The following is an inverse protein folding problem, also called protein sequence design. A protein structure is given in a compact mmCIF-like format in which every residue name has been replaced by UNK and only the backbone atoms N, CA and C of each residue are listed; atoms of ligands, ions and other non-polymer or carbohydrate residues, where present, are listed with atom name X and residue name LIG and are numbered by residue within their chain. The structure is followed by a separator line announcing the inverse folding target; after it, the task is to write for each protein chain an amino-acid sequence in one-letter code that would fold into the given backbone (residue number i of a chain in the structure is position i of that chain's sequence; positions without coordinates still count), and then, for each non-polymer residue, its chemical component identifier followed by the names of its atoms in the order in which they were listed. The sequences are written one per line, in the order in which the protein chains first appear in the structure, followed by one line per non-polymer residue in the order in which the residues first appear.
data_IF_676726247795
#
_entry.id   IF_676726247795
#
_cell.length_a   1.000
_cell.length_b   1.000
_cell.length_c   1.000
_cell.angle_alpha   90.00
_cell.angle_beta   90.00
_cell.angle_gamma   90.00
#
_symmetry.space_group_name_H-M   'P 1'
#
loop_
_entity.id
_entity.type
_entity.pdbx_description
1 polymer ?
#
# COMPACT_ATOMS: atom_id res chain seq x y z
N UNK A 1 3.60 -3.31 -8.29
CA UNK A 1 4.11 -4.09 -7.29
C UNK A 1 5.34 -3.44 -6.70
N UNK A 2 5.25 -3.72 -5.67
CA UNK A 2 6.48 -3.19 -4.45
C UNK A 2 7.47 -4.27 -4.54
N UNK A 3 8.84 -4.42 -4.66
CA UNK A 3 9.78 -4.97 -4.57
C UNK A 3 10.92 -4.49 -3.18
N UNK A 4 10.23 -5.05 -2.13
CA UNK A 4 11.25 -5.15 -1.10
C UNK A 4 12.13 -5.94 -1.01
N UNK A 5 12.75 -6.56 -1.61
CA UNK A 5 14.03 -7.44 -1.98
C UNK A 5 15.07 -6.83 -1.11
N UNK A 6 15.43 -7.62 -0.49
CA UNK A 6 17.20 -6.94 0.66
C UNK A 6 18.31 -7.99 0.09
N UNK A 7 19.30 -7.74 0.66
CA UNK A 7 20.28 -8.90 0.38
C UNK A 7 21.37 -8.46 -0.92
N UNK A 8 22.30 -9.78 -0.69
CA UNK A 8 23.81 -9.57 -1.56
C UNK A 8 23.60 -9.41 -2.72
N UNK A 9 22.22 -10.45 -3.22
CA UNK A 9 21.89 -10.41 -4.71
C UNK A 9 20.83 -9.59 -5.62
N UNK A 10 20.33 -8.28 -4.66
CA UNK A 10 19.30 -7.71 -4.86
C UNK A 10 19.05 -6.98 -6.13
N UNK A 11 20.32 -6.84 -6.90
CA UNK A 11 19.96 -6.53 -8.18
C UNK A 11 20.01 -7.35 -9.34
N UNK A 12 20.10 -8.92 -8.68
CA UNK A 12 20.35 -9.53 -9.92
C UNK A 12 18.40 -9.97 -10.02
N UNK A 13 18.10 -10.43 -8.57
CA UNK A 13 16.64 -10.48 -7.94
C UNK A 13 15.71 -9.52 -8.68
N UNK A 14 16.03 -8.29 -8.40
CA UNK A 14 15.46 -6.70 -8.99
C UNK A 14 15.03 -6.82 -10.41
N UNK A 15 16.48 -6.78 -10.99
CA UNK A 15 16.46 -6.79 -12.67
C UNK A 15 15.37 -8.39 -13.02
N UNK A 16 15.66 -9.57 -12.60
CA UNK A 16 14.70 -10.85 -12.89
C UNK A 16 13.20 -9.78 -12.57
N UNK A 17 12.83 -9.72 -11.32
CA UNK A 17 11.78 -9.38 -11.38
C UNK A 17 11.11 -7.76 -12.16
N UNK A 18 11.56 -7.28 -12.71
CA UNK A 18 11.29 -5.99 -13.76
C UNK A 18 11.54 -6.51 -14.83
N UNK A 19 12.19 -7.94 -15.49
CA UNK A 19 12.27 -8.16 -16.71
C UNK A 19 10.78 -9.17 -16.85
N UNK A 20 10.04 -9.83 -15.98
CA UNK A 20 9.15 -10.49 -15.68
C UNK A 20 8.09 -9.88 -15.27
N UNK A 21 7.70 -8.71 -14.90
CA UNK A 21 6.97 -7.77 -14.59
C UNK A 21 5.94 -7.25 -15.80
N UNK A 22 4.64 -7.66 -15.82
CA UNK A 22 3.92 -7.27 -16.52
C UNK A 22 2.89 -5.75 -16.16
N UNK A 23 3.66 -5.04 -14.67
CA UNK A 23 2.94 -3.97 -14.58
C UNK A 23 3.81 -3.48 -13.77
N UNK A 24 4.16 -1.85 -13.50
CA UNK A 24 5.06 -1.00 -13.23
C UNK A 24 5.47 -1.33 -11.22
N UNK A 25 6.49 -1.53 -11.44
CA UNK A 25 7.83 -1.77 -10.12
C UNK A 25 8.27 -0.36 -9.45
N UNK A 26 7.62 -0.96 -7.96
CA UNK A 26 8.24 -0.02 -6.89
C UNK A 26 9.32 -0.53 -6.46
N UNK A 27 9.92 0.31 -5.29
CA UNK A 27 11.35 -0.04 -4.53
C UNK A 27 10.97 1.18 -3.19
N UNK A 28 11.25 0.49 -2.03
CA UNK A 28 12.02 1.29 -1.13
C UNK A 28 13.05 1.52 -1.05
N UNK A 29 13.74 2.51 -1.27
CA UNK A 29 15.50 2.51 -1.45
C UNK A 29 16.60 2.54 -0.40
N UNK A 30 15.74 3.34 0.66
CA UNK A 30 16.33 3.38 2.28
C UNK A 30 16.60 1.88 2.77
N UNK A 31 15.79 0.88 1.84
CA UNK A 31 16.41 -0.28 2.65
C UNK A 31 17.71 -0.80 2.02
N UNK A 32 18.03 -0.10 0.77
CA UNK A 32 19.29 -0.95 0.14
C UNK A 32 20.12 -0.30 0.24
N UNK A 33 19.94 1.23 0.84
CA UNK A 33 21.35 2.43 1.39
C UNK A 33 21.28 1.80 2.53
N UNK A 34 20.28 1.34 3.81
CA UNK A 34 20.68 1.04 4.58
C UNK A 34 21.75 -0.63 4.95
N UNK A 35 21.35 -1.19 3.67
CA UNK A 35 22.18 -2.51 4.09
C UNK A 35 23.57 -1.88 2.91
N UNK A 36 23.90 -0.83 2.43
CA UNK A 36 25.59 -0.54 1.85
C UNK A 36 25.67 0.44 3.17
N UNK A 37 25.18 0.68 4.69
CA UNK A 37 25.87 1.12 5.91
C UNK A 37 25.83 -0.26 6.81
N UNK A 38 25.92 -1.44 6.34
CA UNK A 38 26.04 -2.21 7.23
C UNK A 38 24.64 -2.73 8.46
N UNK A 39 23.54 -2.10 7.99
CA UNK A 39 22.41 -2.10 8.47
C UNK A 39 22.29 -0.80 9.97
N UNK A 40 22.92 -0.04 9.83
CA UNK A 40 23.38 0.55 11.07
C UNK A 40 22.43 2.48 10.29
N UNK A 41 21.39 2.58 10.85
CA UNK A 41 20.35 3.53 10.75
C UNK A 41 21.60 4.79 10.53
N UNK A 42 22.10 5.39 11.90
CA UNK A 42 22.67 6.61 11.95
C UNK A 42 24.07 6.87 11.34
N UNK A 43 24.36 5.80 10.52
CA UNK A 43 25.46 5.80 9.30
C UNK A 43 25.00 6.19 7.85
N UNK A 44 23.82 6.40 7.85
CA UNK A 44 23.17 7.00 6.73
C UNK A 44 23.45 8.46 6.11
N UNK A 45 23.37 9.04 4.85
CA UNK A 45 23.95 9.66 4.44
C UNK A 45 23.45 10.24 2.92
N UNK A 46 23.39 11.75 2.76
CA UNK A 46 22.96 11.93 1.15
C UNK A 46 23.51 11.02 0.25
N UNK A 47 24.67 11.29 0.46
CA UNK A 47 25.48 10.50 -1.00
C UNK A 47 25.66 9.04 -1.19
N UNK A 48 25.12 8.10 -0.22
CA UNK A 48 25.06 6.70 -0.26
C UNK A 48 23.64 6.57 -1.10
N UNK A 49 22.59 7.83 -0.13
CA UNK A 49 20.94 7.72 -0.53
C UNK A 49 20.94 8.00 -2.29
N UNK A 50 21.71 9.06 -2.57
CA UNK A 50 21.52 9.52 -3.87
C UNK A 50 22.29 8.30 -4.89
N UNK A 51 23.51 7.72 -4.79
CA UNK A 51 23.89 6.77 -5.46
C UNK A 51 23.11 5.84 -5.60
N UNK A 52 21.89 5.00 -4.46
CA UNK A 52 21.27 4.14 -4.26
C UNK A 52 19.58 4.45 -5.61
N UNK A 53 19.74 5.55 -5.21
CA UNK A 53 18.41 5.90 -6.48
C UNK A 53 18.79 6.22 -7.62
N UNK A 54 19.87 6.49 -7.79
CA UNK A 54 20.20 6.29 -9.82
C UNK A 54 20.76 4.73 -9.78
N UNK A 55 21.00 3.82 -9.09
CA UNK A 55 21.39 2.60 -9.06
C UNK A 55 20.19 2.26 -9.61
N UNK A 56 19.03 2.14 -9.04
CA UNK A 56 17.69 1.86 -8.83
C UNK A 56 17.00 2.38 -10.23
N UNK A 57 17.20 3.54 -10.48
CA UNK A 57 16.71 4.19 -11.21
C UNK A 57 16.89 3.78 -13.54
N UNK A 58 18.63 3.24 -13.11
CA UNK A 58 19.27 3.01 -13.82
C UNK A 58 19.12 1.17 -14.41
N UNK A 59 18.11 0.66 -12.79
CA UNK A 59 18.01 -0.77 -13.38
C UNK A 59 16.34 -0.82 -14.29
N UNK A 60 15.66 0.78 -13.92
CA UNK A 60 14.55 0.71 -14.75
C UNK A 60 13.38 0.62 -13.69
N UNK A 61 13.75 0.92 -12.51
CA UNK A 61 12.50 1.11 -11.79
C UNK A 61 11.28 2.26 -11.86
N UNK A 62 10.14 2.01 -11.93
CA UNK A 62 8.92 2.83 -12.13
C UNK A 62 8.47 3.93 -11.18
N UNK A 63 8.55 3.48 -9.90
CA UNK A 63 8.56 4.35 -9.06
C UNK A 63 9.12 4.16 -7.16
N UNK A 64 9.45 5.25 -6.33
CA UNK A 64 9.96 4.95 -5.20
C UNK A 64 9.65 5.12 -4.48
N UNK A 65 9.11 4.75 -2.74
CA UNK A 65 8.84 4.86 -1.59
C UNK A 65 9.37 5.85 -1.01
N UNK A 66 9.21 6.79 -0.51
CA UNK A 66 10.28 7.90 -0.54
C UNK A 66 9.92 8.60 1.41
N UNK A 67 10.56 8.26 2.31
CA UNK A 67 9.75 8.66 3.34
C UNK A 67 10.74 10.12 4.03
N UNK A 68 9.78 10.93 3.22
CA UNK A 68 10.60 12.24 3.07
C UNK A 68 9.40 12.88 4.24
N UNK A 69 8.36 12.27 4.59
CA UNK A 69 7.48 13.09 5.59
C UNK A 69 7.94 13.53 6.50
N UNK A 70 8.61 12.24 7.38
CA UNK A 70 9.25 11.95 8.62
C UNK A 70 9.94 12.98 9.56
N UNK A 71 9.21 14.20 10.07
CA UNK A 71 10.24 15.45 10.52
C UNK A 71 10.43 14.85 11.76
N UNK A 72 11.68 15.81 12.05
CA UNK A 72 12.43 15.93 13.35
C UNK A 72 11.60 15.91 14.60
N UNK A 73 10.63 16.94 14.04
CA UNK A 73 9.49 17.88 14.92
C UNK A 73 8.02 17.08 15.28
N UNK A 74 8.15 15.86 14.41
CA UNK A 74 6.84 14.88 14.36
C UNK A 74 7.17 13.98 15.56
N UNK A 75 8.22 13.02 15.60
CA UNK A 75 9.21 11.72 16.22
C UNK A 75 8.14 12.15 17.45
N UNK A 76 8.38 12.99 18.21
CA UNK A 76 7.90 13.15 19.53
C UNK A 76 6.50 13.08 19.90
N UNK A 77 5.75 13.10 19.18
CA UNK A 77 4.04 13.08 18.99
C UNK A 77 3.85 11.38 18.82
N UNK A 78 4.94 10.43 18.41
CA UNK A 78 4.22 9.32 18.72
C UNK A 78 4.63 8.56 19.73
N UNK A 79 5.25 9.67 21.01
CA UNK A 79 5.94 8.51 22.16
C UNK A 79 4.79 8.21 23.26
N UNK A 80 3.15 8.80 22.79
CA UNK A 80 1.92 7.85 23.87
C UNK A 80 1.55 7.21 22.85
N UNK A 81 1.90 6.48 21.69
CA UNK A 81 1.35 5.94 20.80
C UNK A 81 1.06 4.27 21.46
N UNK A 82 0.08 3.66 21.12
CA UNK A 82 0.18 2.21 21.64
C UNK A 82 1.20 1.51 20.97
N UNK A 83 1.70 1.45 19.56
CA UNK A 83 2.47 0.69 18.81
C UNK A 83 3.75 1.79 18.00
N UNK A 84 3.65 2.79 18.61
CA UNK A 84 4.77 3.91 18.42
C UNK A 84 5.11 3.94 16.30
N UNK A 85 5.73 3.91 16.30
CA UNK A 85 6.51 4.22 14.63
C UNK A 85 6.41 2.87 14.18
N UNK A 86 5.53 1.60 13.03
CA UNK A 86 5.66 0.96 12.62
C UNK A 86 6.33 0.86 11.42
N UNK A 87 6.51 2.01 10.36
CA UNK A 87 6.88 1.93 9.04
C UNK A 87 8.57 2.07 9.18
N UNK A 88 9.08 0.54 8.37
CA UNK A 88 10.53 0.12 8.93
C UNK A 88 10.85 1.61 8.24
N UNK A 89 10.33 1.74 6.97
CA UNK A 89 11.07 3.56 6.34
C UNK A 89 10.68 4.90 7.40
N UNK A 90 9.75 4.75 8.07
CA UNK A 90 9.69 5.49 9.33
C UNK A 90 10.32 5.93 10.01
N UNK A 91 10.66 4.12 11.08
CA UNK A 91 11.24 4.11 12.37
C UNK A 91 13.15 4.32 11.93
N UNK A 92 13.57 4.37 10.40
CA UNK A 92 14.96 4.06 10.34
C UNK A 92 15.24 6.00 10.19
N UNK A 93 14.55 6.68 9.43
CA UNK A 93 14.45 8.52 9.09
C UNK A 93 14.18 8.44 10.60
N UNK A 94 13.28 8.53 11.70
CA UNK A 94 12.81 8.98 13.26
C UNK A 94 14.44 8.63 13.92
N UNK A 95 15.25 7.55 13.93
CA UNK A 95 15.99 6.84 14.92
C UNK A 95 17.52 8.06 13.95
N UNK A 96 17.30 7.97 12.95
CA UNK A 96 18.50 9.03 12.00
C UNK A 96 18.14 10.46 12.37
N UNK A 97 17.16 11.08 12.70
CA UNK A 97 16.98 12.41 13.03
C UNK A 97 17.32 12.41 14.37
N UNK A 98 16.69 11.78 15.45
CA UNK A 98 16.96 11.80 16.56
C UNK A 98 18.42 11.53 17.52
N UNK A 99 19.32 10.53 16.21
CA UNK A 99 20.77 10.45 16.56
C UNK A 99 21.71 11.50 16.11
N UNK A 100 21.69 12.33 14.95
CA UNK A 100 22.02 13.50 14.73
C UNK A 100 21.19 14.64 15.20
N UNK A 101 20.32 15.02 15.64
CA UNK A 101 19.55 15.93 16.10
C UNK A 101 19.75 16.86 14.85
N UNK A 102 18.79 16.43 13.96
CA UNK A 102 19.25 17.18 12.59
C UNK A 102 17.62 17.00 11.80
N UNK A 103 17.64 17.50 10.87
CA UNK A 103 16.07 17.41 9.98
C UNK A 103 16.33 15.91 9.29
N UNK A 104 15.44 15.37 8.84
CA UNK A 104 15.67 14.37 7.64
C UNK A 104 16.54 14.80 6.42
N UNK A 105 16.89 13.99 6.28
CA UNK A 105 18.19 14.39 4.79
C UNK A 105 17.25 14.13 3.66
N UNK A 106 16.05 13.27 3.55
CA UNK A 106 15.64 13.12 2.24
C UNK A 106 14.33 14.30 2.09
N UNK A 107 13.99 15.28 3.39
CA UNK A 107 13.28 16.11 3.32
C UNK A 107 13.62 17.56 2.71
N UNK A 108 15.25 17.45 3.48
CA UNK A 108 16.48 18.74 3.64
C UNK A 108 17.14 18.80 2.06
N UNK A 109 16.55 17.37 1.08
CA UNK A 109 17.43 17.01 -0.04
C UNK A 109 16.10 16.73 -1.40
N UNK A 110 14.85 17.38 -0.59
CA UNK A 110 13.92 16.87 -1.73
C UNK A 110 14.24 17.63 -3.17
N UNK A 111 14.20 18.51 -3.42
CA UNK A 111 14.54 18.85 -4.86
C UNK A 111 15.63 17.76 -5.76
N UNK A 112 16.81 17.71 -4.66
CA UNK A 112 17.81 16.82 -5.31
C UNK A 112 16.79 15.43 -5.67
N UNK A 113 16.19 15.01 -5.13
CA UNK A 113 15.26 13.56 -5.13
C UNK A 113 14.35 14.30 -6.38
N UNK A 114 13.98 15.43 -6.81
CA UNK A 114 13.24 15.50 -7.90
C UNK A 114 13.88 15.48 -9.10
N UNK A 115 15.18 15.93 -9.08
CA UNK A 115 15.97 16.22 -10.00
C UNK A 115 16.54 14.82 -10.49
N UNK A 116 16.57 13.86 -10.38
CA UNK A 116 16.76 12.72 -9.93
C UNK A 116 15.67 11.63 -10.71
N UNK A 117 14.30 12.04 -10.36
CA UNK A 117 13.36 11.25 -10.56
C UNK A 117 12.90 11.85 -12.20
N UNK A 118 12.98 13.29 -12.60
CA UNK A 118 12.77 13.62 -13.20
C UNK A 118 13.79 13.01 -14.46
N UNK A 119 14.66 12.83 -14.26
CA UNK A 119 15.97 12.51 -15.26
C UNK A 119 15.81 11.26 -15.83
N UNK A 120 15.05 10.61 -14.86
CA UNK A 120 14.60 9.34 -15.32
C UNK A 120 13.47 8.71 -14.96
N UNK A 121 12.50 9.44 -15.40
CA UNK A 121 10.88 9.76 -15.35
C UNK A 121 10.63 8.83 -14.51
N UNK A 122 10.89 8.61 -12.61
CA UNK A 122 10.40 7.74 -12.12
C UNK A 122 9.52 8.79 -10.96
N UNK A 123 8.35 8.09 -10.56
CA UNK A 123 6.94 8.04 -10.02
C UNK A 123 7.40 8.51 -8.76
N UNK A 124 6.86 9.24 -7.96
CA UNK A 124 7.10 9.38 -6.37
C UNK A 124 6.03 8.21 -5.81
N UNK A 125 6.10 7.46 -4.51
CA UNK A 125 5.54 7.26 -3.71
C UNK A 125 5.78 7.92 -2.40
N UNK A 126 5.11 8.71 -2.04
CA UNK A 126 5.72 9.34 -0.71
C UNK A 126 4.93 8.87 0.36
N UNK A 127 6.24 8.20 1.34
CA UNK A 127 5.70 7.36 2.37
C UNK A 127 4.99 7.56 3.66
N UNK A 128 4.12 6.75 3.80
CA UNK A 128 3.52 7.39 4.53
C UNK A 128 4.12 6.58 6.38
N UNK A 129 5.65 7.13 6.92
CA UNK A 129 6.43 6.69 7.80
C UNK A 129 5.72 7.00 9.50
N UNK A 130 4.94 7.42 9.85
CA UNK A 130 4.18 7.98 11.04
C UNK A 130 2.92 7.61 10.61
N UNK A 131 2.39 6.24 9.60
CA UNK A 131 1.40 5.40 10.20
C UNK A 131 0.74 5.14 11.00
N UNK A 132 -0.63 5.13 11.41
CA UNK A 132 -0.67 4.03 12.63
C UNK A 132 -0.53 2.73 12.84
N UNK A 133 -0.24 1.82 14.10
CA UNK A 133 0.09 0.81 13.57
C UNK A 133 -1.10 -0.60 14.31
N UNK A 134 -1.90 0.70 14.98
CA UNK A 134 -3.50 0.17 15.71
C UNK A 134 -4.61 1.07 15.66
N UNK A 135 -5.36 0.75 15.54
CA UNK A 135 -7.32 1.61 15.80
C UNK A 135 -6.63 2.49 16.71
N UNK A 136 -5.95 2.36 17.94
CA UNK A 136 -5.65 3.41 19.19
C UNK A 136 -5.43 4.45 18.52
N UNK A 137 -4.19 4.41 17.29
CA UNK A 137 -3.48 5.34 16.99
C UNK A 137 -4.02 5.86 16.11
N UNK A 138 -4.84 5.65 15.43
CA UNK A 138 -5.58 6.29 13.87
C UNK A 138 -6.14 7.73 14.04
N UNK A 139 -5.61 8.50 12.79
CA UNK A 139 -6.09 9.90 12.89
C UNK A 139 -4.93 10.89 13.94
N UNK A 140 -4.53 10.39 14.74
CA UNK A 140 -3.48 11.29 15.49
C UNK A 140 -3.09 12.50 14.81
N UNK A 141 -2.55 13.42 15.68
CA UNK A 141 -1.82 14.61 15.25
C UNK A 141 -0.39 14.25 14.26
N UNK A 142 0.26 13.12 14.66
CA UNK A 142 1.47 12.84 14.26
C UNK A 142 1.06 12.27 12.94
N UNK A 143 0.19 11.99 12.52
CA UNK A 143 -0.15 10.94 11.46
C UNK A 143 -0.73 12.50 10.41
N UNK A 144 -1.40 13.02 10.62
CA UNK A 144 -2.28 13.93 9.89
C UNK A 144 -0.95 15.12 9.60
N UNK A 145 0.39 15.30 10.81
CA UNK A 145 1.19 16.48 10.33
C UNK A 145 2.26 16.10 9.26
N UNK A 146 2.24 14.58 9.23
CA UNK A 146 3.06 13.78 8.15
C UNK A 146 2.25 14.42 7.09
N UNK A 147 1.22 13.83 6.83
CA UNK A 147 0.21 14.14 5.59
C UNK A 147 0.09 15.57 4.84
N UNK A 148 0.10 16.32 5.77
CA UNK A 148 0.17 17.81 5.67
C UNK A 148 1.30 18.03 4.93
N UNK A 149 2.76 17.27 5.04
CA UNK A 149 3.87 17.32 5.16
C UNK A 149 3.91 16.69 3.61
N UNK A 150 3.59 15.42 3.08
CA UNK A 150 3.54 15.10 1.81
C UNK A 150 2.98 15.60 0.91
N UNK A 151 1.54 16.46 1.40
CA UNK A 151 0.92 17.17 0.86
C UNK A 151 1.57 18.28 0.34
N UNK A 152 2.35 19.09 0.70
CA UNK A 152 3.62 20.40 0.48
C UNK A 152 4.54 19.77 -0.45
N UNK A 153 4.99 18.21 0.14
CA UNK A 153 6.49 18.02 -1.13
C UNK A 153 5.19 17.59 -2.42
N UNK A 154 4.02 17.03 -2.06
CA UNK A 154 3.62 16.81 -3.91
C UNK A 154 3.65 17.97 -4.63
N UNK A 155 3.10 19.38 -4.25
CA UNK A 155 3.63 20.45 -5.28
C UNK A 155 4.77 20.61 -5.63
N UNK A 156 5.58 20.88 -4.84
CA UNK A 156 7.08 20.51 -5.29
C UNK A 156 7.18 19.81 -6.19
N UNK A 157 6.83 18.82 -6.35
CA UNK A 157 7.43 17.42 -6.64
C UNK A 157 6.51 17.51 -8.32
N UNK A 158 5.23 18.18 -8.26
CA UNK A 158 4.60 18.80 -9.60
C UNK A 158 5.50 19.78 -9.91
N UNK A 159 5.26 20.80 -9.45
CA UNK A 159 6.16 22.08 -10.05
C UNK A 159 7.26 21.59 -10.51
N UNK A 160 8.04 20.41 -10.42
CA UNK A 160 8.88 20.13 -11.31
C UNK A 160 9.07 19.00 -12.01
N UNK A 161 7.60 18.57 -12.23
CA UNK A 161 7.01 17.49 -13.31
C UNK A 161 7.15 16.39 -12.81
N UNK A 162 6.95 15.92 -11.57
CA UNK A 162 7.60 14.49 -11.13
C UNK A 162 5.92 14.53 -10.61
N UNK A 163 5.72 12.76 -11.06
CA UNK A 163 4.43 12.01 -10.68
C UNK A 163 4.78 12.03 -9.34
N UNK A 164 3.32 11.52 -8.58
CA UNK A 164 3.40 11.57 -7.22
C UNK A 164 2.26 10.93 -6.83
N UNK A 165 2.16 9.80 -5.78
CA UNK A 165 0.86 9.84 -5.02
C UNK A 165 1.06 9.53 -3.81
N UNK A 166 0.74 9.29 -2.81
CA UNK A 166 1.09 9.86 -1.67
C UNK A 166 0.27 8.18 -0.46
N UNK A 167 1.25 7.90 0.12
CA UNK A 167 0.70 6.50 1.18
C UNK A 167 -0.10 7.11 1.95
N UNK A 168 -0.87 6.24 2.37
CA UNK A 168 -1.77 6.25 3.91
C UNK A 168 -1.83 4.79 4.46
N UNK A 169 -2.95 5.55 5.83
CA UNK A 169 -2.58 4.29 6.64
C UNK A 169 -2.88 2.82 6.90
N UNK A 170 -2.02 2.03 7.65
CA UNK A 170 -2.72 1.48 7.46
C UNK A 170 -3.48 0.36 8.65
N UNK A 171 -4.24 1.25 9.93
CA UNK A 171 -4.74 0.79 10.37
C UNK A 171 -6.13 1.56 11.37
N UNK A 172 -7.09 1.79 10.75
CA UNK A 172 -8.60 3.03 10.72
C UNK A 172 -9.35 2.27 10.99
N UNK A 173 -10.41 2.56 12.23
CA UNK A 173 -11.63 1.85 12.64
C UNK A 173 -12.43 2.75 11.37
N UNK A 174 -13.58 2.02 11.58
CA UNK A 174 -14.73 2.25 9.96
C UNK A 174 -15.13 3.74 10.38
N UNK A 175 -14.77 3.88 11.41
CA UNK A 175 -15.83 5.60 11.57
C UNK A 175 -14.96 6.30 11.54
N UNK A 176 -13.49 6.00 11.12
CA UNK A 176 -12.85 7.65 11.13
C UNK A 176 -12.56 7.26 10.03
N UNK A 177 -12.36 6.75 8.45
CA UNK A 177 -11.81 6.64 7.56
C UNK A 177 -12.24 7.76 6.51
N UNK A 178 -13.63 8.20 6.86
CA UNK A 178 -13.87 9.02 5.83
C UNK A 178 -13.21 10.12 6.23
N UNK A 179 -12.90 10.72 7.72
CA UNK A 179 -12.06 11.75 8.11
C UNK A 179 -10.64 11.29 7.46
N UNK A 180 -10.36 10.47 7.53
CA UNK A 180 -9.18 10.30 6.86
C UNK A 180 -8.37 10.35 5.24
N UNK A 181 -10.02 10.03 4.60
CA UNK A 181 -9.74 10.48 3.45
C UNK A 181 -10.23 11.87 2.62
N UNK A 182 -10.83 12.75 3.68
CA UNK A 182 -11.24 14.11 3.84
C UNK A 182 -9.91 14.91 4.18
N UNK A 183 -9.15 14.84 5.09
CA UNK A 183 -7.76 15.26 5.44
C UNK A 183 -6.60 15.18 4.00
N UNK A 184 -7.19 14.21 3.49
CA UNK A 184 -6.30 14.04 2.17
C UNK A 184 -6.76 14.67 1.22
N UNK A 185 -7.48 14.55 0.70
CA UNK A 185 -8.40 15.51 -0.34
C UNK A 185 -7.69 16.92 -0.10
N UNK A 186 -7.91 17.28 1.07
CA UNK A 186 -7.83 18.76 1.53
C UNK A 186 -6.85 19.05 1.61
N UNK A 187 -5.56 18.68 1.62
CA UNK A 187 -4.36 18.80 2.03
C UNK A 187 -3.38 18.32 1.00
N UNK A 188 -3.66 17.49 -0.16
CA UNK A 188 -2.36 16.83 -0.79
C UNK A 188 -3.34 17.11 -2.66
N UNK A 189 -4.31 18.06 -2.43
CA UNK A 189 -4.87 18.54 -3.82
C UNK A 189 -5.34 17.04 -4.02
N UNK A 190 -6.19 16.36 -4.13
CA UNK A 190 -6.66 15.37 -4.70
C UNK A 190 -5.51 14.78 -5.21
N UNK A 191 -4.40 14.44 -5.09
CA UNK A 191 -2.88 13.24 -5.54
C UNK A 191 -3.48 11.76 -5.24
N UNK A 192 -3.37 11.02 -6.07
CA UNK A 192 -3.50 9.80 -5.56
C UNK A 192 -3.17 9.26 -4.53
N UNK A 193 -4.11 8.74 -3.64
CA UNK A 193 -3.76 8.19 -2.06
C UNK A 193 -4.10 6.43 -2.41
N UNK A 194 -3.32 6.18 -1.84
CA UNK A 194 -2.52 4.73 -1.87
C UNK A 194 -2.24 4.25 -0.35
N UNK A 195 -3.14 3.42 -0.26
CA UNK A 195 -3.36 2.91 1.28
C UNK A 195 -3.33 2.00 1.71
N UNK A 196 -2.86 0.89 2.50
CA UNK A 196 -2.66 0.08 3.63
C UNK A 196 -3.85 -0.57 4.09
N UNK A 197 -4.79 -0.81 3.22
CA UNK A 197 -6.16 -1.36 4.15
C UNK A 197 -7.10 -0.32 3.78
N UNK A 198 -7.21 0.54 4.77
CA UNK A 198 -7.23 -0.13 5.92
C UNK A 198 -7.31 -1.62 6.76
N UNK A 199 -7.00 -1.38 8.28
CA UNK A 199 -7.57 -2.66 8.89
C UNK A 199 -8.19 -1.90 10.37
N UNK A 200 -9.63 -2.27 10.14
CA UNK A 200 -10.88 -2.01 10.84
C UNK A 200 -10.48 -2.09 12.13
N UNK A 201 -10.14 -3.18 12.30
CA UNK A 201 -9.95 -3.56 13.98
C UNK A 201 -8.81 -4.63 13.87
N UNK A 202 -7.86 -5.01 14.66
CA UNK A 202 -6.41 -5.31 15.30
C UNK A 202 -7.12 -6.54 16.22
N UNK A 203 -8.36 -7.55 16.23
CA UNK A 203 -8.41 -8.24 17.03
C UNK A 203 -8.14 -9.59 16.47
N UNK A 204 -7.99 -9.80 14.79
CA UNK A 204 -7.86 -10.69 14.10
C UNK A 204 -6.82 -10.94 13.15
N UNK A 205 -5.52 -11.65 13.83
CA UNK A 205 -4.03 -12.12 13.65
C UNK A 205 -4.30 -13.05 13.04
N UNK A 206 -4.02 -13.05 11.52
CA UNK A 206 -4.24 -14.34 10.57
C UNK A 206 -5.40 -14.20 9.65
N UNK A 207 -6.25 -13.30 9.72
CA UNK A 207 -7.42 -12.46 9.23
C UNK A 207 -7.28 -11.03 8.88
N UNK A 208 -5.93 -10.45 8.73
CA UNK A 208 -5.48 -9.05 8.19
C UNK A 208 -6.12 -8.97 6.96
N UNK A 209 -6.24 -9.75 5.96
CA UNK A 209 -7.17 -9.58 4.50
C UNK A 209 -8.57 -9.26 4.59
N UNK A 210 -9.00 -10.13 5.62
CA UNK A 210 -9.92 -9.54 5.46
C UNK A 210 -10.72 -8.35 6.47
N UNK A 211 -9.60 -8.12 7.29
CA UNK A 211 -9.95 -6.75 7.99
C UNK A 211 -9.74 -5.72 7.33
N UNK A 212 -8.74 -5.76 6.76
CA UNK A 212 -8.27 -5.04 5.57
C UNK A 212 -9.14 -4.47 4.64
N UNK A 213 -9.93 -5.73 4.12
CA UNK A 213 -10.42 -5.39 2.61
C UNK A 213 -11.79 -4.58 3.33
N UNK A 214 -12.72 -5.35 4.72
CA UNK A 214 -13.79 -3.92 5.16
C UNK A 214 -13.42 -2.32 4.99
N UNK A 215 -12.08 -1.94 5.48
CA UNK A 215 -11.77 -0.57 5.30
C UNK A 215 -11.34 -0.32 3.78
N UNK A 216 -10.81 -0.91 2.91
CA UNK A 216 -10.15 -0.84 1.60
C UNK A 216 -11.61 -0.45 1.18
N UNK A 217 -12.41 -1.46 1.19
CA UNK A 217 -13.97 -0.84 0.44
C UNK A 217 -14.66 0.39 0.74
N UNK A 218 -14.20 0.86 2.05
CA UNK A 218 -15.01 1.74 2.50
C UNK A 218 -14.04 3.14 1.82
N UNK A 219 -12.72 3.03 2.11
CA UNK A 219 -11.70 4.12 1.78
C UNK A 219 -11.79 4.56 -0.01
N UNK A 220 -12.00 3.10 -0.54
CA UNK A 220 -12.19 2.84 -1.88
C UNK A 220 -13.48 4.10 -2.47
N UNK A 221 -14.67 3.46 -1.87
CA UNK A 221 -15.45 4.48 -1.86
C UNK A 221 -15.31 5.56 -1.38
N UNK A 222 -14.54 6.26 -0.61
CA UNK A 222 -14.51 7.75 -0.31
C UNK A 222 -13.29 8.25 -0.93
N UNK A 223 -12.81 7.91 -2.39
CA UNK A 223 -12.00 8.28 -3.11
C UNK A 223 -10.40 7.97 -3.43
N UNK A 224 -10.18 6.80 -2.43
CA UNK A 224 -8.66 6.57 -2.64
C UNK A 224 -8.51 5.44 -3.90
N UNK A 225 -7.36 5.73 -4.43
CA UNK A 225 -7.51 5.56 -6.08
C UNK A 225 -6.21 4.25 -5.98
N UNK A 226 -5.64 3.83 -4.70
CA UNK A 226 -4.86 2.33 -4.93
C UNK A 226 -5.00 2.14 -3.64
N UNK A 227 -5.40 0.74 -3.56
CA UNK A 227 -5.06 -0.08 -2.35
C UNK A 227 -3.91 -1.21 -2.56
N UNK A 228 -3.20 -1.15 -1.43
CA UNK A 228 -2.16 -2.01 -1.16
C UNK A 228 -2.83 -3.15 -0.41
N UNK A 229 -2.99 -4.55 -1.13
CA UNK A 229 -3.09 -5.58 -0.67
C UNK A 229 -2.27 -5.95 0.59
N UNK A 230 -3.38 -6.81 1.77
CA UNK A 230 -3.09 -7.24 2.79
C UNK A 230 -3.05 -8.78 2.57
N UNK A 231 -1.88 -9.48 3.09
CA UNK A 231 -2.07 -10.63 3.23
C UNK A 231 -3.05 -11.56 4.46
N UNK A 232 -3.36 -12.82 4.79
CA UNK A 232 -3.62 -13.47 6.20
C UNK A 232 -2.68 -13.12 7.22
N UNK A 233 -0.86 -13.05 6.80
CA UNK A 233 0.16 -13.14 7.30
C UNK A 233 0.92 -11.75 7.49
N UNK A 234 0.04 -10.89 7.60
CA UNK A 234 0.57 -9.17 7.98
C UNK A 234 1.66 -9.13 8.84
N UNK A 235 0.75 -9.46 10.11
CA UNK A 235 1.38 -9.37 11.46
C UNK A 235 2.09 -10.60 11.86
N UNK A 236 2.39 -11.89 11.14
CA UNK A 236 2.48 -13.16 11.89
C UNK A 236 4.06 -13.62 11.19
N UNK A 237 3.77 -13.50 9.67
CA UNK A 237 5.21 -13.81 8.99
C UNK A 237 5.35 -13.18 7.63
N UNK A 238 6.48 -14.07 6.93
CA UNK A 238 6.36 -13.90 5.39
C UNK A 238 4.94 -14.67 4.70
N UNK A 239 4.37 -14.30 3.70
CA UNK A 239 3.42 -14.79 3.25
C UNK A 239 3.97 -16.04 2.04
N UNK A 240 3.26 -16.73 1.81
CA UNK A 240 3.47 -17.48 0.90
C UNK A 240 2.63 -17.27 -0.35
N UNK A 241 2.82 -17.99 -1.99
CA UNK A 241 1.76 -17.59 -2.95
C UNK A 241 0.48 -17.68 -2.43
N UNK A 242 0.16 -19.20 -2.00
CA UNK A 242 -1.56 -19.24 -1.22
C UNK A 242 -2.21 -18.03 -0.71
N UNK A 243 -0.99 -17.66 0.15
CA UNK A 243 -1.04 -16.18 0.87
C UNK A 243 -1.49 -15.09 -0.02
N UNK A 244 -0.80 -14.85 -0.87
CA UNK A 244 -0.84 -13.44 -1.99
C UNK A 244 -2.45 -13.58 -2.39
N UNK A 245 -2.22 -14.74 -3.25
CA UNK A 245 -3.34 -14.99 -3.88
C UNK A 245 -4.70 -14.43 -2.81
N UNK A 246 -4.70 -15.17 -1.63
CA UNK A 246 -5.90 -15.12 -0.66
C UNK A 246 -5.93 -13.05 -0.01
N UNK A 247 -4.55 -12.93 -0.46
CA UNK A 247 -4.86 -11.42 -0.42
C UNK A 247 -5.17 -10.67 -1.26
N UNK A 248 -5.32 -10.61 -2.53
CA UNK A 248 -5.21 -10.41 -3.85
C UNK A 248 -6.39 -10.14 -3.91
N UNK A 249 -7.19 -11.70 -3.90
CA UNK A 249 -8.73 -11.42 -4.25
C UNK A 249 -9.45 -10.99 -2.99
N UNK A 250 -8.95 -11.26 -1.49
CA UNK A 250 -10.00 -10.09 -0.95
C UNK A 250 -10.11 -8.67 -1.07
N UNK A 251 -8.60 -8.16 -2.06
CA UNK A 251 -8.91 -6.99 -2.14
C UNK A 251 -9.57 -6.17 -3.85
N UNK A 252 -9.26 -6.82 -4.31
CA UNK A 252 -10.16 -7.14 -5.82
C UNK A 252 -11.60 -6.80 -5.46
N UNK A 253 -12.11 -7.96 -4.53
CA UNK A 253 -13.35 -7.58 -4.36
C UNK A 253 -13.92 -6.51 -3.27
N UNK A 254 -12.91 -6.14 -2.13
CA UNK A 254 -13.15 -4.61 -1.85
C UNK A 254 -13.23 -3.87 -3.09
N UNK A 255 -12.20 -3.45 -3.91
CA UNK A 255 -11.55 -2.47 -4.64
C UNK A 255 -13.50 -2.42 -5.32
N UNK A 256 -14.00 -3.68 -6.31
CA UNK A 256 -15.22 -4.01 -6.74
C UNK A 256 -16.47 -3.69 -6.25
N UNK A 257 -16.28 -3.70 -4.85
CA UNK A 257 -17.03 -3.34 -4.08
C UNK A 257 -17.27 -1.81 -3.81
N UNK A 258 -16.14 -0.91 -3.59
CA UNK A 258 -15.80 0.57 -3.73
C UNK A 258 -16.40 0.95 -5.27
N UNK A 259 -16.22 0.34 -6.25
CA UNK A 259 -16.36 0.91 -7.24
C UNK A 259 -18.17 1.14 -7.37
N UNK A 260 -18.46 -0.14 -6.78
CA UNK A 260 -20.34 -0.17 -7.17
C UNK A 260 -20.94 1.05 -6.13
N UNK A 261 -20.27 1.34 -5.27
CA UNK A 261 -20.85 2.46 -3.91
C UNK A 261 -20.46 3.49 -5.04
N UNK A 262 -19.36 4.20 -5.80
CA UNK A 262 -18.96 5.01 -6.49
C UNK A 262 -20.13 5.15 -7.97
N UNK A 263 -20.55 3.93 -7.97
CA UNK A 263 -21.56 4.28 -9.54
C UNK A 263 -21.01 3.85 -10.55
N UNK A 264 -19.60 3.48 -10.66
CA UNK A 264 -19.16 2.99 -11.97
C UNK A 264 -20.02 1.77 -12.92
N UNK A 265 -20.01 2.23 -13.57
CA UNK A 265 -21.42 1.43 -14.69
C UNK A 265 -20.80 -0.04 -14.95
N UNK A 266 -19.37 -0.12 -15.08
CA UNK A 266 -18.80 -1.43 -15.49
C UNK A 266 -19.03 -2.17 -14.55
N UNK A 267 -18.91 -1.55 -13.26
CA UNK A 267 -18.49 -2.64 -12.16
C UNK A 267 -20.40 -3.49 -12.00
N UNK A 268 -21.18 -2.71 -12.42
CA UNK A 268 -22.90 -2.89 -12.04
C UNK A 268 -23.07 -4.27 -13.24
N UNK A 269 -22.57 -3.87 -14.56
CA UNK A 269 -22.98 -4.53 -15.81
C UNK A 269 -22.14 -5.81 -15.33
N UNK A 270 -21.04 -6.11 -14.89
CA UNK A 270 -20.75 -7.09 -14.55
C UNK A 270 -21.74 -8.11 -13.19
N UNK A 271 -21.75 -7.54 -12.62
CA UNK A 271 -22.83 -8.14 -11.09
C UNK A 271 -24.03 -8.36 -12.04
N UNK A 272 -24.49 -7.72 -12.38
CA UNK A 272 -25.92 -7.92 -13.19
C UNK A 272 -25.76 -8.85 -14.12
N UNK A 273 -25.27 -9.36 -14.94
CA UNK A 273 -24.60 -10.42 -15.69
C UNK A 273 -24.35 -11.89 -14.94
N UNK A 274 -23.57 -11.41 -14.17
CA UNK A 274 -23.39 -12.86 -13.03
C UNK A 274 -24.61 -13.11 -12.27
N UNK A 275 -25.39 -12.01 -11.93
CA UNK A 275 -26.76 -12.55 -11.21
C UNK A 275 -27.51 -13.07 -12.20
N UNK A 276 -27.63 -12.66 -13.45
CA UNK A 276 -28.72 -13.32 -14.24
C UNK A 276 -27.82 -14.80 -14.72
N UNK A 277 -26.72 -15.04 -14.98
CA UNK A 277 -26.34 -16.05 -14.88
C UNK A 277 -26.51 -17.38 -14.03
N UNK A 278 -26.65 -17.30 -12.77
CA UNK A 278 -27.31 -17.30 -11.59
C UNK A 278 -28.41 -18.16 -11.04
N UNK A 279 -28.93 -17.23 -11.77
CA UNK A 279 -30.64 -17.03 -11.97
C UNK A 279 -30.86 -18.18 -12.62
N UNK A 280 -30.37 -17.96 -13.70
CA UNK A 280 -30.53 -18.98 -14.94
C UNK A 280 -29.93 -20.32 -15.12
N UNK A 281 -29.09 -20.69 -13.67
CA UNK A 281 -28.10 -22.14 -13.84
C UNK A 281 -27.38 -21.90 -14.57
N UNK A 282 -26.55 -20.97 -15.40
CA UNK A 282 -25.74 -21.38 -16.35
C UNK A 282 -24.12 -20.80 -15.43
N UNK A 283 -24.00 -22.21 -14.94
CA UNK A 283 -23.03 -22.61 -14.11
C UNK A 283 -21.85 -21.79 -14.61
N UNK A 284 -21.33 -21.85 -15.99
CA UNK A 284 -19.94 -21.75 -16.68
C UNK A 284 -19.66 -20.61 -16.87
N UNK A 285 -20.93 -19.49 -17.14
CA UNK A 285 -20.83 -18.11 -17.22
C UNK A 285 -20.96 -17.83 -15.92
N UNK A 286 -21.43 -18.03 -14.73
CA UNK A 286 -21.23 -17.71 -13.41
C UNK A 286 -19.75 -17.71 -12.92
N UNK A 287 -19.02 -18.77 -13.23
CA UNK A 287 -18.08 -19.15 -13.28
C UNK A 287 -16.69 -17.87 -13.90
N UNK A 288 -17.19 -18.23 -15.09
CA UNK A 288 -16.36 -17.44 -15.71
C UNK A 288 -16.37 -15.60 -15.47
N UNK A 289 -17.51 -15.26 -14.95
CA UNK A 289 -17.74 -13.96 -14.47
C UNK A 289 -17.40 -13.92 -12.97
N UNK A 290 -16.81 -14.67 -12.31
CA UNK A 290 -16.32 -14.50 -11.05
C UNK A 290 -15.06 -13.66 -10.84
N UNK A 291 -14.63 -13.48 -9.82
CA UNK A 291 -13.43 -12.84 -9.80
C UNK A 291 -12.28 -14.16 -9.51
N UNK A 292 -12.51 -15.17 -9.29
CA UNK A 292 -11.63 -16.45 -9.11
C UNK A 292 -12.36 -17.86 -9.45
N UNK A 293 -12.35 -18.17 -11.11
CA UNK A 293 -12.91 -19.24 -12.02
C UNK A 293 -12.89 -20.58 -11.22
N UNK A 294 -11.58 -20.90 -10.73
CA UNK A 294 -10.79 -22.08 -10.94
C UNK A 294 -11.60 -22.58 -9.13
N UNK A 295 -11.57 -21.44 -8.45
CA UNK A 295 -12.00 -21.70 -6.87
C UNK A 295 -13.79 -22.00 -7.08
N UNK A 296 -14.63 -21.22 -7.69
CA UNK A 296 -15.87 -21.43 -7.58
C UNK A 296 -16.05 -22.66 -8.88
N UNK A 297 -15.52 -23.18 -9.51
CA UNK A 297 -15.68 -24.82 -10.32
C UNK A 297 -14.93 -25.84 -9.04
N UNK A 298 -14.02 -25.47 -7.98
CA UNK A 298 -13.53 -26.60 -7.23
C UNK A 298 -14.95 -26.78 -6.09
N UNK A 299 -15.14 -25.82 -5.83
CA UNK A 299 -16.36 -25.80 -4.70
C UNK A 299 -17.83 -26.26 -5.37
N UNK A 300 -18.20 -25.86 -6.58
CA UNK A 300 -19.10 -26.59 -6.98
C UNK A 300 -19.39 -28.04 -7.39
N UNK A 301 -18.26 -28.47 -7.73
CA UNK A 301 -17.85 -29.60 -8.43
C UNK A 301 -18.24 -30.73 -7.02
N UNK A 302 -17.26 -30.19 -5.72
CA UNK A 302 -17.67 -30.76 -4.76
C UNK A 302 -19.00 -30.81 -4.05
N UNK A 303 -20.34 -30.38 -4.24
CA UNK A 303 -21.50 -30.19 -3.83
C UNK A 303 -21.92 -31.58 -4.73
N UNK A 304 -21.38 -31.41 -6.08
CA UNK A 304 -22.15 -32.89 -6.95
C UNK A 304 -21.81 -34.15 -6.53
N UNK A 305 -20.47 -34.00 -5.56
CA UNK A 305 -20.01 -35.41 -5.09
C UNK A 305 -20.72 -35.76 -3.35
N UNK A 306 -21.59 -34.86 -3.06
CA UNK A 306 -21.99 -34.99 -1.73
C UNK A 306 -23.86 -35.39 -1.42
N UNK A 307 -24.73 -36.30 -1.06
CA UNK A 307 -25.85 -36.48 -1.28
C UNK A 307 -26.72 -35.09 -0.40
N UNK A 308 -26.05 -34.12 0.09
CA UNK A 308 -26.55 -32.88 0.44
C UNK A 308 -27.11 -31.72 -0.52
N UNK A 309 -26.57 -31.85 -1.66
CA UNK A 309 -26.51 -30.94 -2.73
C UNK A 309 -28.07 -31.18 -2.79
N UNK A 310 -28.74 -32.16 -3.29
CA UNK A 310 -30.51 -32.12 -3.31
C UNK A 310 -31.07 -31.64 -3.02
N UNK A 311 -30.68 -30.93 -1.44
CA UNK A 311 -31.53 -30.29 -0.62
C UNK A 311 -31.32 -28.68 -0.68
N UNK A 312 -30.45 -27.89 -1.52
CA UNK A 312 -30.63 -26.61 -1.48
C UNK A 312 -31.10 -26.68 -2.81
N UNK A 313 -31.70 -26.66 -3.37
CA UNK A 313 -31.93 -26.44 -5.14
C UNK A 313 -33.31 -26.23 -5.25
N UNK A 314 -33.81 -26.04 -3.56
CA UNK A 314 -35.20 -25.85 -3.70
C UNK A 314 -35.67 -24.51 -3.78
#
# INVERSE_FOLDING_TARGET
IMDLSTGKNIHETREWIIRNSPVPIGTVPIYQALEKVNGVAEDLNWDVFEETLIEQAEQGVDYFTIHAGVLLRYVPMTAKRVTGIVSRGGSIMAKWCLAHHEENFLYTNFHKICDIMQKYDVTFSLGDGLRPGSIADANDEAQFSELRTLGELTKIAWSENVQTMIEGPGHVPMHLIQENMTEQLKHCDEAPFYTLGPLTTDIAPGYDHITSAIGASMIGWFGCAMLCYVTPKEHLGLPNKEDVKEGLMAYRIAAHAGDLAKGHPAAQIRDNALSKARFEFRWEDQFNLGLDPERSREYHCLLYTSDAADEFMG
#
